data_IF_272382976714
#
_entry.id   IF_272382976714
#
_cell.length_a   1.000
_cell.length_b   1.000
_cell.length_c   1.000
_cell.angle_alpha   90.00
_cell.angle_beta   90.00
_cell.angle_gamma   90.00
#
_symmetry.space_group_name_H-M   'P 1'
#
loop_
_entity.id
_entity.type
_entity.pdbx_description
1 polymer ?
#
# COMPACT_ATOMS: atom_id res chain seq x y z
N UNK A 1 10.35 -16.03 -18.55
CA UNK A 1 10.57 -15.16 -16.97
C UNK A 1 9.64 -16.30 -16.28
N UNK A 2 10.31 -17.34 -15.41
CA UNK A 2 10.17 -18.28 -14.20
C UNK A 2 10.44 -17.73 -12.61
N UNK A 3 9.01 -17.80 -11.98
CA UNK A 3 9.35 -17.82 -11.10
C UNK A 3 10.56 -18.95 -10.00
N UNK A 4 10.63 -18.34 -8.71
CA UNK A 4 11.46 -18.78 -8.26
C UNK A 4 10.84 -19.74 -7.16
N UNK A 5 11.51 -20.82 -6.83
CA UNK A 5 10.38 -21.71 -5.69
C UNK A 5 10.05 -21.05 -4.69
N UNK A 6 10.93 -19.80 -4.38
CA UNK A 6 10.93 -18.92 -2.70
C UNK A 6 9.67 -18.18 -2.75
N UNK A 7 9.78 -17.50 -4.41
CA UNK A 7 8.43 -16.58 -4.66
C UNK A 7 7.27 -17.47 -5.24
N UNK A 8 6.98 -18.62 -5.31
CA UNK A 8 6.05 -19.02 -5.47
C UNK A 8 5.79 -20.29 -3.94
N UNK A 9 6.83 -20.10 -2.89
CA UNK A 9 6.00 -20.41 -1.97
C UNK A 9 5.52 -19.47 -0.79
N UNK A 10 5.89 -18.23 -0.95
CA UNK A 10 5.93 -17.16 -0.42
C UNK A 10 4.48 -16.47 -1.26
N UNK A 11 4.31 -16.81 -2.10
CA UNK A 11 2.90 -16.23 -2.77
C UNK A 11 2.15 -17.26 -2.20
N UNK A 12 2.12 -18.50 -2.27
CA UNK A 12 1.09 -19.97 -1.22
C UNK A 12 0.99 -19.20 0.19
N UNK A 13 1.67 -18.87 0.61
CA UNK A 13 1.66 -18.56 1.95
C UNK A 13 0.86 -17.69 2.28
N UNK A 14 1.10 -16.32 1.60
CA UNK A 14 0.15 -15.04 1.43
C UNK A 14 -1.00 -15.30 1.12
N UNK A 15 -1.04 -16.57 0.12
CA UNK A 15 -2.90 -16.63 0.15
C UNK A 15 -3.35 -17.65 0.90
N UNK A 16 -2.86 -18.58 1.66
CA UNK A 16 -3.30 -19.48 2.78
C UNK A 16 -3.75 -18.67 3.96
N UNK A 17 -3.18 -17.62 4.30
CA UNK A 17 -3.26 -16.60 5.32
C UNK A 17 -5.24 -16.11 5.37
N UNK A 18 -5.11 -16.34 3.96
CA UNK A 18 -6.43 -15.42 3.71
C UNK A 18 -7.86 -16.31 3.52
N UNK A 19 -7.27 -17.75 3.51
CA UNK A 19 -8.17 -18.77 3.12
C UNK A 19 -9.27 -18.90 4.46
N UNK A 20 -9.02 -18.33 5.47
CA UNK A 20 -9.58 -18.70 6.53
C UNK A 20 -10.73 -19.81 6.65
N UNK A 21 -9.95 -20.60 6.68
CA UNK A 21 -10.79 -22.20 6.80
C UNK A 21 -11.60 -22.36 5.67
N UNK A 22 -11.67 -21.51 4.99
CA UNK A 22 -12.91 -22.15 3.43
C UNK A 22 -11.92 -22.73 2.54
N UNK A 23 -12.65 -23.48 1.66
CA UNK A 23 -12.58 -24.24 0.43
C UNK A 23 -12.93 -23.46 -0.72
N UNK A 24 -12.39 -24.14 -2.13
CA UNK A 24 -12.78 -23.89 -3.35
C UNK A 24 -13.09 -22.49 -3.60
N UNK A 25 -13.87 -21.93 -4.21
CA UNK A 25 -14.16 -20.36 -5.14
C UNK A 25 -13.97 -19.50 -4.03
N UNK A 26 -14.92 -19.69 -2.73
CA UNK A 26 -14.86 -18.49 -1.79
C UNK A 26 -13.85 -18.71 -1.11
N UNK A 27 -12.86 -19.31 -0.88
CA UNK A 27 -11.42 -19.40 -0.26
C UNK A 27 -10.53 -18.64 -1.63
N UNK A 28 -10.74 -18.63 -2.47
CA UNK A 28 -9.82 -18.36 -3.63
C UNK A 28 -9.99 -16.67 -3.66
N UNK A 29 -11.83 -16.17 -3.55
CA UNK A 29 -11.74 -15.10 -3.98
C UNK A 29 -11.54 -14.51 -2.40
N UNK A 30 -11.77 -14.38 -1.17
CA UNK A 30 -11.02 -13.94 0.06
C UNK A 30 -9.64 -13.83 -0.47
N UNK A 31 -8.44 -15.05 -0.62
CA UNK A 31 -7.15 -14.80 -0.67
C UNK A 31 -6.91 -13.82 -2.26
N UNK A 32 -7.73 -13.44 -2.88
CA UNK A 32 -7.80 -12.72 -3.40
C UNK A 32 -8.00 -10.69 -3.11
N UNK A 33 -8.97 -10.65 -2.39
CA UNK A 33 -9.74 -9.95 -1.83
C UNK A 33 -7.80 -9.56 -0.66
N UNK A 34 -7.60 -10.17 0.28
CA UNK A 34 -6.80 -9.92 1.01
C UNK A 34 -5.49 -9.35 0.35
N UNK A 35 -5.04 -10.30 -0.64
CA UNK A 35 -4.18 -9.79 -1.57
C UNK A 35 -3.70 -8.59 -1.82
N UNK A 36 -5.31 -7.90 -2.52
CA UNK A 36 -4.86 -6.87 -2.65
C UNK A 36 -5.19 -5.30 -2.08
N UNK A 37 -5.67 -6.01 -0.53
CA UNK A 37 -5.23 -5.00 0.06
C UNK A 37 -4.02 -4.71 0.85
N UNK A 38 -3.42 -5.66 0.52
CA UNK A 38 -2.23 -5.90 1.37
C UNK A 38 -1.00 -5.10 0.15
N UNK A 39 -1.74 -5.07 -0.80
CA UNK A 39 -1.14 -4.16 -2.37
C UNK A 39 -1.44 -2.79 -2.05
N UNK A 40 -2.59 -2.54 -1.98
CA UNK A 40 -3.04 -1.28 -1.73
C UNK A 40 -3.16 -0.42 -0.71
N UNK A 41 -2.40 -1.33 0.44
CA UNK A 41 -1.82 -0.92 1.62
C UNK A 41 -0.27 -0.46 1.44
N UNK A 42 0.70 -1.10 1.10
CA UNK A 42 1.95 -1.15 0.44
C UNK A 42 1.93 0.49 -0.61
N UNK A 43 1.26 0.11 -1.47
CA UNK A 43 1.01 1.43 -2.57
C UNK A 43 0.66 2.42 -1.70
N UNK A 44 -0.08 2.98 -0.55
CA UNK A 44 -0.83 3.74 0.23
C UNK A 44 0.98 4.46 0.93
N UNK A 45 1.70 3.63 1.66
CA UNK A 45 2.89 3.79 2.01
C UNK A 45 4.07 4.57 1.41
N UNK A 46 4.02 3.72 0.12
CA UNK A 46 4.75 4.55 -0.75
C UNK A 46 5.00 5.96 -1.07
N UNK A 47 2.80 5.58 -1.66
CA UNK A 47 2.58 7.12 -2.03
C UNK A 47 3.53 7.94 -0.48
N UNK A 48 2.92 7.82 0.27
CA UNK A 48 2.78 8.87 1.61
C UNK A 48 4.00 8.98 1.75
N UNK A 49 5.33 8.53 1.59
CA UNK A 49 6.44 8.69 1.58
C UNK A 49 7.05 9.39 0.69
N UNK A 50 6.53 9.26 -0.87
CA UNK A 50 6.63 9.96 -1.99
C UNK A 50 6.49 11.52 -1.65
N UNK A 51 5.11 11.26 -1.17
CA UNK A 51 4.43 12.95 -0.65
C UNK A 51 5.57 13.83 0.32
N UNK A 52 6.00 13.26 1.04
CA UNK A 52 6.79 13.82 2.35
C UNK A 52 8.30 14.31 1.52
N UNK A 53 8.66 13.37 0.67
CA UNK A 53 9.87 13.58 -0.12
C UNK A 53 9.88 14.66 -1.52
N UNK A 54 8.57 14.71 -1.71
CA UNK A 54 8.14 15.75 -2.51
C UNK A 54 8.07 17.35 -2.04
N UNK A 55 6.96 17.37 -0.62
CA UNK A 55 7.02 17.98 0.27
C UNK A 55 8.53 18.83 0.64
N UNK A 56 9.40 17.75 0.85
CA UNK A 56 10.70 18.12 1.55
C UNK A 56 11.79 18.97 0.23
N UNK A 57 11.27 18.74 -0.62
CA UNK A 57 11.81 19.29 -2.05
C UNK A 57 11.18 20.25 -2.30
N UNK A 58 10.75 20.83 -1.77
CA UNK A 58 9.66 22.38 -1.89
C UNK A 58 8.21 22.47 -2.44
N UNK A 59 7.89 21.25 -2.68
CA UNK A 59 6.34 21.27 -3.43
C UNK A 59 5.70 21.75 -2.20
N UNK A 60 4.22 22.46 -2.99
CA UNK A 60 3.53 23.00 -1.87
C UNK A 60 2.55 21.64 -1.87
N UNK A 61 1.62 22.11 -0.23
CA UNK A 61 0.37 21.41 -0.04
C UNK A 61 -1.09 21.13 -1.11
N UNK A 62 -0.50 22.09 -1.87
CA UNK A 62 -1.42 22.37 -2.79
C UNK A 62 -1.15 21.40 -4.12
N UNK A 63 -0.02 21.83 -4.89
CA UNK A 63 0.35 20.99 -5.64
C UNK A 63 0.54 19.19 -5.76
N UNK A 64 0.63 18.80 -4.16
CA UNK A 64 0.45 17.39 -3.44
C UNK A 64 -0.62 16.64 -3.39
N UNK A 65 -1.72 17.60 -2.79
CA UNK A 65 -3.05 17.42 -2.90
C UNK A 65 -3.85 17.11 -4.51
N UNK A 66 -3.46 18.33 -5.44
CA UNK A 66 -3.75 17.95 -6.54
C UNK A 66 -3.46 17.08 -7.69
N UNK A 67 -2.09 16.36 -7.30
CA UNK A 67 -1.52 14.91 -7.76
C UNK A 67 -1.66 13.75 -7.44
N UNK A 68 -1.76 14.01 -5.79
CA UNK A 68 -2.21 12.64 -5.38
C UNK A 68 -3.64 12.35 -5.08
N UNK A 69 -4.48 13.06 -5.72
CA UNK A 69 -5.51 13.08 -5.94
C UNK A 69 -6.57 13.03 -4.26
N UNK A 70 -5.43 13.21 -3.64
CA UNK A 70 -5.43 13.51 -1.89
C UNK A 70 -6.67 14.79 -1.27
N UNK A 71 -7.75 14.64 -0.43
CA UNK A 71 -7.38 16.05 0.33
C UNK A 71 -6.53 16.72 0.96
N UNK A 72 -6.37 18.28 0.73
CA UNK A 72 -5.72 19.24 1.42
C UNK A 72 -5.45 18.52 3.31
N UNK A 73 -6.41 17.80 4.30
CA UNK A 73 -5.93 17.74 5.00
C UNK A 73 -5.24 16.40 5.54
N UNK A 74 -5.71 15.58 4.42
CA UNK A 74 -4.71 14.17 3.89
C UNK A 74 -3.26 14.23 4.36
N UNK A 75 -3.15 15.24 3.08
CA UNK A 75 -2.02 15.67 2.57
C UNK A 75 -1.15 16.17 3.47
N UNK A 76 -1.83 16.97 4.54
CA UNK A 76 -1.11 18.11 5.88
C UNK A 76 -0.74 16.68 7.01
N UNK A 77 -1.49 15.99 6.89
CA UNK A 77 -1.66 14.83 8.05
C UNK A 77 0.00 13.71 8.19
N UNK A 78 -0.20 13.88 5.98
CA UNK A 78 0.98 12.65 6.06
C UNK A 78 2.15 13.40 5.66
N UNK A 79 2.46 14.42 5.74
CA UNK A 79 3.66 15.65 6.23
C UNK A 79 3.82 15.94 7.47
N UNK A 80 2.85 16.21 8.17
CA UNK A 80 3.32 16.08 9.56
C UNK A 80 4.00 15.11 10.69
N UNK A 81 3.17 13.58 9.84
CA UNK A 81 3.64 12.67 10.50
C UNK A 81 4.98 12.35 10.29
N UNK A 82 5.28 12.89 9.57
CA UNK A 82 7.25 12.77 8.84
C UNK A 82 7.85 13.73 9.53
N UNK A 83 7.09 14.51 9.82
CA UNK A 83 8.09 16.06 10.76
C UNK A 83 8.15 15.37 12.52
N UNK A 84 7.35 14.69 12.87
CA UNK A 84 7.48 14.60 13.92
C UNK A 84 9.09 13.51 14.78
N UNK A 85 9.99 13.16 13.89
CA UNK A 85 10.52 11.70 14.26
C UNK A 85 12.00 12.43 14.30
N UNK A 86 12.50 14.03 13.79
CA UNK A 86 13.05 14.91 14.22
C UNK A 86 13.46 15.91 15.23
#
# INVERSE_FOLDING_TARGET
MSYTEAEVSAARAAMNKYRVELDGEVAAALAVVGLSAERAHKEAEIRDDMIRVAHQSGASLRQLAEVSGLGRKTVTAIVEAGSAQH
#
